data_IF_697532178243
#
_entry.id   IF_697532178243
#
_cell.length_a   1.000
_cell.length_b   1.000
_cell.length_c   1.000
_cell.angle_alpha   90.00
_cell.angle_beta   90.00
_cell.angle_gamma   90.00
#
_symmetry.space_group_name_H-M   'P 1'
#
loop_
_entity.id
_entity.type
_entity.pdbx_description
1 polymer ?
#
# COMPACT_ATOMS: atom_id res chain seq x y z
N UNK A 1 40.63 38.83 -65.14
CA UNK A 1 39.90 39.07 -66.39
C UNK A 1 38.88 38.25 -66.28
N UNK A 2 37.68 38.47 -66.62
CA UNK A 2 36.47 38.01 -67.08
C UNK A 2 36.06 36.67 -65.95
N UNK A 3 34.98 36.86 -65.40
CA UNK A 3 33.67 36.58 -64.77
C UNK A 3 32.83 35.46 -65.53
N UNK A 4 32.17 34.21 -65.26
CA UNK A 4 31.40 33.46 -65.57
C UNK A 4 30.45 33.14 -64.37
N UNK A 5 29.09 34.07 -64.44
CA UNK A 5 27.93 33.54 -63.72
C UNK A 5 27.58 32.56 -64.28
N UNK A 6 27.26 31.72 -63.56
CA UNK A 6 26.08 30.14 -64.01
C UNK A 6 25.02 30.34 -63.14
N UNK A 7 23.84 30.96 -63.60
CA UNK A 7 22.33 30.87 -63.24
C UNK A 7 21.90 29.80 -62.49
N UNK A 8 21.70 29.20 -61.33
CA UNK A 8 20.98 28.03 -60.80
C UNK A 8 19.29 28.43 -60.94
N UNK A 9 18.52 27.68 -61.55
CA UNK A 9 17.03 27.83 -61.38
C UNK A 9 16.29 27.23 -60.15
N UNK A 10 16.19 27.65 -59.13
CA UNK A 10 15.50 27.15 -57.76
C UNK A 10 14.04 26.56 -58.35
N UNK A 11 14.11 25.27 -58.21
CA UNK A 11 13.08 24.99 -58.74
C UNK A 11 12.27 24.72 -57.11
N UNK A 12 11.22 25.50 -56.26
CA UNK A 12 10.63 25.46 -55.36
C UNK A 12 9.32 24.09 -55.62
N UNK A 13 9.36 23.15 -54.48
CA UNK A 13 8.81 21.55 -54.17
C UNK A 13 8.19 22.37 -53.09
N UNK A 14 7.13 22.94 -53.37
CA UNK A 14 5.77 23.23 -52.29
C UNK A 14 5.35 21.72 -51.63
N UNK A 15 6.01 20.86 -50.69
CA UNK A 15 5.65 19.94 -50.10
C UNK A 15 4.54 20.37 -48.67
N UNK A 16 3.04 20.21 -49.23
CA UNK A 16 2.12 20.29 -48.55
C UNK A 16 2.39 19.91 -47.70
N UNK A 17 2.70 19.96 -46.01
CA UNK A 17 2.60 18.73 -44.99
C UNK A 17 1.26 19.38 -44.38
N UNK A 18 0.36 18.58 -44.66
CA UNK A 18 -1.22 17.91 -44.38
C UNK A 18 -0.50 17.77 -42.07
N UNK A 19 -0.30 18.37 -41.76
CA UNK A 19 -0.18 18.10 -39.99
C UNK A 19 -1.60 18.11 -39.64
N UNK A 20 -2.12 16.57 -39.27
CA UNK A 20 -3.19 16.02 -38.64
C UNK A 20 -3.01 16.52 -37.01
N UNK A 21 -3.52 17.43 -36.11
CA UNK A 21 -3.41 17.45 -34.65
C UNK A 21 -3.80 15.60 -34.40
N UNK A 22 -3.01 14.82 -33.76
CA UNK A 22 -3.79 14.05 -33.08
C UNK A 22 -3.96 14.67 -31.87
N UNK A 23 -5.24 15.06 -31.75
CA UNK A 23 -5.97 15.32 -30.29
C UNK A 23 -5.35 13.73 -28.95
N UNK A 24 -4.42 14.30 -28.61
CA UNK A 24 -4.28 12.90 -27.52
C UNK A 24 -5.59 13.33 -26.61
N UNK A 25 -6.94 12.46 -26.72
CA UNK A 25 -8.02 13.44 -25.89
C UNK A 25 -7.21 12.46 -24.51
N UNK A 26 -6.72 12.94 -23.50
CA UNK A 26 -6.53 12.22 -22.51
C UNK A 26 -7.84 11.86 -21.85
N UNK A 27 -8.06 10.79 -21.83
CA UNK A 27 -9.30 9.93 -21.36
C UNK A 27 -9.22 10.26 -19.99
N UNK A 28 -9.91 11.24 -19.08
CA UNK A 28 -10.53 11.29 -17.74
C UNK A 28 -10.75 10.01 -17.41
N UNK A 29 -10.25 9.86 -16.49
CA UNK A 29 -10.56 8.42 -15.91
C UNK A 29 -12.04 8.61 -15.36
N UNK A 30 -13.20 7.95 -15.64
CA UNK A 30 -14.31 8.07 -15.04
C UNK A 30 -14.28 8.32 -13.67
N UNK A 31 -14.74 8.90 -12.99
CA UNK A 31 -15.47 9.19 -11.86
C UNK A 31 -15.76 7.75 -11.06
N UNK A 32 -15.14 7.10 -9.76
CA UNK A 32 -16.17 5.84 -8.85
C UNK A 32 -16.90 6.07 -8.47
N UNK A 33 -17.98 5.13 -8.55
CA UNK A 33 -19.55 5.80 -8.08
C UNK A 33 -19.89 4.81 -7.05
N UNK A 34 -20.72 5.88 -6.55
CA UNK A 34 -21.13 4.99 -4.99
C UNK A 34 -23.20 4.99 -4.88
N UNK A 35 -23.45 3.95 -5.40
CA UNK A 35 -24.73 3.61 -5.55
C UNK A 35 -25.84 3.70 -4.61
N UNK A 36 -24.99 3.38 -3.29
CA UNK A 36 -25.88 3.34 -1.77
C UNK A 36 -24.67 3.33 -0.94
N UNK A 37 -24.70 4.13 0.46
CA UNK A 37 -23.78 3.81 1.35
C UNK A 37 -24.39 2.59 2.20
N UNK A 38 -25.63 1.97 1.92
CA UNK A 38 -26.12 0.65 2.35
C UNK A 38 -26.53 -0.61 1.66
N UNK A 39 -26.81 -1.29 1.91
CA UNK A 39 -26.66 -3.22 1.57
C UNK A 39 -25.52 -3.53 1.16
N UNK A 40 -25.47 -4.20 0.19
CA UNK A 40 -24.20 -5.19 -0.77
C UNK A 40 -23.62 -4.19 -1.25
N UNK A 41 -22.11 -4.03 -1.65
CA UNK A 41 -21.84 -4.18 -2.71
C UNK A 41 -22.28 -4.04 -3.87
N UNK A 42 -22.37 -3.28 -4.89
CA UNK A 42 -22.84 -3.35 -6.10
C UNK A 42 -22.19 -4.13 -7.49
N UNK A 43 -22.64 -4.55 -8.40
CA UNK A 43 -21.87 -4.64 -9.82
C UNK A 43 -21.50 -3.15 -10.35
N UNK A 44 -22.12 -1.94 -10.02
CA UNK A 44 -22.01 -0.78 -10.65
C UNK A 44 -20.64 -0.22 -10.32
N UNK A 45 -20.70 -0.33 -8.81
CA UNK A 45 -19.69 0.15 -8.13
C UNK A 45 -18.49 -0.82 -8.71
N UNK A 46 -18.40 -1.78 -7.95
CA UNK A 46 -17.16 -2.93 -8.78
C UNK A 46 -16.86 -2.47 -9.73
N UNK A 47 -17.81 -1.86 -10.72
CA UNK A 47 -17.60 -2.18 -12.02
C UNK A 47 -16.67 -0.32 -11.92
N UNK A 48 -17.24 0.19 -11.76
CA UNK A 48 -16.66 1.60 -11.76
C UNK A 48 -15.22 1.46 -11.59
N UNK A 49 -15.36 0.90 -9.89
CA UNK A 49 -13.57 1.09 -9.18
C UNK A 49 -12.48 0.10 -10.63
N UNK A 50 -13.06 -0.86 -11.07
CA UNK A 50 -12.39 -1.89 -12.24
C UNK A 50 -11.80 -0.72 -13.33
N UNK A 51 -12.98 0.13 -14.30
CA UNK A 51 -12.87 1.05 -15.17
C UNK A 51 -11.88 2.27 -14.36
N UNK A 52 -11.98 2.86 -13.83
CA UNK A 52 -10.70 3.73 -12.98
C UNK A 52 -9.41 3.07 -12.91
N UNK A 53 -9.56 1.62 -12.39
CA UNK A 53 -7.91 1.25 -12.10
C UNK A 53 -7.34 0.87 -13.58
N UNK A 54 -8.32 0.48 -14.41
CA UNK A 54 -7.58 0.44 -15.85
C UNK A 54 -6.87 1.28 -16.64
N UNK A 55 -7.44 2.74 -16.04
CA UNK A 55 -6.79 3.94 -16.95
C UNK A 55 -5.70 4.51 -15.61
N UNK A 56 -5.38 3.81 -14.53
CA UNK A 56 -4.08 3.72 -14.36
C UNK A 56 -2.65 3.21 -14.31
N UNK A 57 -1.60 4.20 -14.07
CA UNK A 57 -0.39 3.62 -14.88
C UNK A 57 0.41 3.49 -12.93
N UNK A 58 1.61 2.52 -13.63
CA UNK A 58 2.68 2.63 -12.15
C UNK A 58 3.58 4.38 -12.48
N UNK A 59 4.19 4.43 -11.60
CA UNK A 59 5.26 5.43 -11.35
C UNK A 59 6.73 4.77 -12.09
N UNK A 60 7.27 5.65 -12.58
CA UNK A 60 8.21 5.27 -13.44
C UNK A 60 9.76 5.47 -12.57
N UNK A 61 9.48 5.59 -11.54
CA UNK A 61 10.67 5.34 -10.14
C UNK A 61 10.38 5.63 -8.58
N UNK A 62 10.74 5.06 -8.06
CA UNK A 62 10.64 4.93 -6.04
C UNK A 62 11.13 5.93 -5.71
N UNK A 63 10.60 7.50 -6.73
CA UNK A 63 11.05 8.13 -6.01
C UNK A 63 9.94 8.87 -4.86
N UNK A 64 10.04 9.73 -3.61
CA UNK A 64 8.83 10.15 -2.96
C UNK A 64 8.12 8.76 -1.99
N UNK A 65 8.91 7.69 -2.50
CA UNK A 65 8.23 6.42 -1.75
C UNK A 65 7.40 6.19 -2.69
N UNK A 66 7.18 6.14 -3.51
CA UNK A 66 6.44 5.93 -4.73
C UNK A 66 5.69 4.22 -4.79
N UNK A 67 6.27 3.61 -4.27
CA UNK A 67 6.11 2.27 -4.05
C UNK A 67 5.42 1.56 -2.75
N UNK A 68 5.64 2.66 -1.92
CA UNK A 68 5.69 2.60 -0.14
C UNK A 68 3.64 3.23 -0.41
N UNK A 69 3.63 4.42 0.08
CA UNK A 69 3.21 5.04 0.73
C UNK A 69 2.36 6.51 -0.52
N UNK A 70 3.15 6.30 -1.56
CA UNK A 70 3.19 6.81 -2.67
C UNK A 70 1.69 6.35 -3.81
N UNK A 71 1.42 6.42 -4.83
CA UNK A 71 0.15 6.60 -5.51
C UNK A 71 0.11 5.23 -5.99
N UNK A 72 1.40 4.69 -6.39
CA UNK A 72 1.31 3.43 -7.10
C UNK A 72 1.17 2.15 -6.08
N UNK A 73 2.04 2.49 -5.19
CA UNK A 73 1.66 1.27 -4.05
C UNK A 73 0.73 1.54 -3.14
N UNK A 74 -0.32 2.77 -2.97
CA UNK A 74 -1.87 2.80 -2.48
C UNK A 74 -2.79 2.30 -3.69
N UNK A 75 -2.69 2.11 -4.95
CA UNK A 75 -2.78 1.98 -6.17
C UNK A 75 -3.31 0.32 -5.81
N UNK A 76 -2.04 -0.53 -5.92
CA UNK A 76 -1.76 -1.86 -5.56
C UNK A 76 -2.89 -2.30 -4.23
N UNK A 77 -2.47 -1.46 -2.88
CA UNK A 77 -3.38 -2.08 -1.88
C UNK A 77 -4.51 -1.91 -2.32
N UNK A 78 -5.23 -0.74 -3.09
CA UNK A 78 -6.49 -0.78 -3.20
C UNK A 78 -6.78 -1.56 -4.34
N UNK A 79 -6.37 -1.76 -5.54
CA UNK A 79 -6.75 -3.27 -6.41
C UNK A 79 -6.66 -4.44 -5.81
N UNK A 80 -5.72 -4.55 -4.72
CA UNK A 80 -6.01 -6.16 -3.84
C UNK A 80 -7.06 -6.20 -2.79
N UNK A 81 -7.53 -4.60 -2.26
CA UNK A 81 -8.59 -5.15 -1.28
C UNK A 81 -10.06 -5.57 -2.18
N UNK A 82 -10.36 -4.84 -3.01
CA UNK A 82 -11.39 -4.87 -4.35
C UNK A 82 -11.18 -6.17 -4.86
N UNK A 83 -9.90 -6.95 -4.98
CA UNK A 83 -9.75 -8.37 -6.06
C UNK A 83 -10.69 -8.93 -4.64
N UNK A 84 -9.89 -9.08 -3.28
CA UNK A 84 -10.74 -9.17 -1.83
C UNK A 84 -12.08 -10.01 -2.15
N UNK A 85 -13.18 -8.47 -2.54
CA UNK A 85 -14.45 -8.65 -2.43
C UNK A 85 -14.69 -9.15 -3.86
N UNK A 86 -14.63 -8.84 -4.81
CA UNK A 86 -14.70 -9.29 -6.18
C UNK A 86 -14.01 -9.65 -7.30
N UNK A 87 -13.82 -10.72 -7.12
CA UNK A 87 -12.11 -10.84 -8.43
C UNK A 87 -12.56 -10.89 -9.77
N UNK A 88 -11.66 -10.23 -10.73
CA UNK A 88 -12.16 -10.38 -12.01
C UNK A 88 -10.88 -9.98 -12.64
N UNK A 89 -10.72 -10.61 -14.08
CA UNK A 89 -9.29 -10.91 -14.46
C UNK A 89 -8.97 -9.50 -15.18
N UNK A 90 -9.47 -8.55 -15.36
CA UNK A 90 -8.92 -7.15 -15.59
C UNK A 90 -8.32 -6.42 -14.41
N UNK A 91 -8.59 -6.62 -13.56
CA UNK A 91 -8.42 -6.50 -11.92
C UNK A 91 -6.92 -7.23 -11.69
N UNK A 92 -6.84 -8.05 -11.78
CA UNK A 92 -5.83 -9.33 -11.92
C UNK A 92 -4.82 -8.53 -12.90
N UNK A 93 -5.41 -8.52 -13.83
CA UNK A 93 -4.55 -8.55 -14.93
C UNK A 93 -3.42 -6.89 -14.75
N UNK A 94 -3.98 -5.81 -14.29
CA UNK A 94 -3.83 -4.69 -13.88
C UNK A 94 -2.89 -4.63 -12.72
N UNK A 95 -3.03 -5.70 -11.43
CA UNK A 95 -2.42 -5.31 -10.60
C UNK A 95 -0.76 -6.31 -11.03
N UNK A 96 -0.93 -7.11 -12.03
CA UNK A 96 0.36 -8.11 -12.58
C UNK A 96 0.68 -6.91 -13.22
N UNK A 97 0.37 -6.07 -14.33
CA UNK A 97 1.05 -4.77 -14.55
C UNK A 97 1.91 -4.04 -13.57
N UNK A 98 1.49 -3.87 -12.60
CA UNK A 98 2.03 -3.10 -11.17
C UNK A 98 3.10 -3.66 -10.44
N UNK A 99 2.70 -4.66 -10.48
CA UNK A 99 4.17 -5.46 -9.96
C UNK A 99 5.06 -6.06 -10.82
N UNK A 100 4.96 -6.15 -11.88
CA UNK A 100 6.03 -6.12 -12.95
C UNK A 100 6.71 -4.95 -12.87
N UNK A 101 6.03 -3.92 -13.21
CA UNK A 101 6.83 -2.41 -12.92
C UNK A 101 7.60 -2.37 -11.61
N UNK A 102 7.25 -2.62 -10.38
CA UNK A 102 7.44 -2.41 -9.10
C UNK A 102 9.06 -3.47 -8.85
N UNK A 103 8.60 -4.87 -9.31
CA UNK A 103 10.23 -5.63 -9.62
C UNK A 103 10.89 -5.10 -10.65
N UNK A 104 10.89 -4.38 -11.67
CA UNK A 104 11.26 -3.80 -12.66
C UNK A 104 12.52 -3.16 -12.59
N UNK A 105 12.15 -2.12 -11.24
CA UNK A 105 12.68 -1.02 -10.76
C UNK A 105 13.42 -1.45 -9.20
N UNK A 106 13.71 -2.75 -8.92
CA UNK A 106 14.05 -3.15 -7.31
C UNK A 106 15.60 -2.57 -8.19
N UNK A 107 17.01 -2.05 -7.22
CA UNK A 107 17.86 -1.41 -7.60
C UNK A 107 18.68 -2.90 -8.17
N UNK A 108 18.64 -4.37 -8.00
CA UNK A 108 19.25 -5.23 -8.58
C UNK A 108 18.71 -6.10 -9.53
N UNK A 109 17.64 -5.34 -10.42
CA UNK A 109 17.54 -5.84 -11.69
C UNK A 109 17.38 -4.47 -12.33
N UNK A 110 16.79 -3.54 -12.17
CA UNK A 110 17.18 -2.35 -12.89
C UNK A 110 18.76 -2.33 -13.20
N UNK A 111 18.46 -1.81 -14.59
CA UNK A 111 20.38 -1.61 -14.97
C UNK A 111 20.46 -0.39 -15.00
N UNK A 112 22.19 -0.43 -15.19
CA UNK A 112 22.91 0.57 -14.72
C UNK A 112 22.70 2.04 -15.37
N UNK A 113 22.66 3.30 -15.32
CA UNK A 113 23.27 3.64 -14.33
C UNK A 113 21.82 3.90 -13.31
N UNK A 114 20.87 3.62 -13.16
CA UNK A 114 19.12 3.95 -12.40
C UNK A 114 19.46 2.94 -11.53
N UNK A 115 19.72 1.38 -11.74
CA UNK A 115 19.84 0.11 -10.90
C UNK A 115 21.55 0.53 -10.39
N UNK A 116 21.37 -1.47 -10.40
CA UNK A 116 22.66 -1.59 -9.90
C UNK A 116 23.56 -0.92 -9.23
N UNK A 117 22.86 -0.27 -8.29
CA UNK A 117 23.87 0.90 -7.20
C UNK A 117 24.54 -0.04 -6.07
N UNK A 118 25.49 0.74 -5.78
CA UNK A 118 25.90 0.66 -4.42
C UNK A 118 25.52 1.26 -2.75
N UNK A 119 24.52 0.55 -2.06
CA UNK A 119 23.24 1.43 -1.16
C UNK A 119 24.75 1.33 0.26
N UNK A 120 23.93 1.87 1.51
CA UNK A 120 24.71 2.12 2.92
C UNK A 120 25.24 1.00 3.07
N UNK A 121 25.11 -0.33 2.93
CA UNK A 121 25.52 -1.48 3.37
C UNK A 121 26.60 -1.75 2.25
N UNK A 122 27.18 -1.14 1.64
CA UNK A 122 28.10 -1.57 0.51
C UNK A 122 28.18 -2.78 -0.12
N UNK A 123 27.01 -2.89 -0.53
CA UNK A 123 26.26 -3.48 -1.55
C UNK A 123 25.24 -3.16 -2.86
N UNK A 124 24.69 -4.22 -3.31
CA UNK A 124 23.48 -4.22 -4.82
C UNK A 124 23.07 -4.94 -4.29
N UNK A 125 22.51 -4.25 -2.52
CA UNK A 125 21.13 -4.95 -2.68
C UNK A 125 19.92 -5.06 -2.87
N UNK A 126 18.84 -5.96 -3.14
CA UNK A 126 17.21 -6.00 -3.77
C UNK A 126 16.67 -5.49 -2.96
N UNK A 127 16.48 -4.06 -3.28
CA UNK A 127 15.81 -2.57 -2.49
C UNK A 127 14.88 -2.23 -3.46
N UNK A 128 14.06 -1.13 -2.98
CA UNK A 128 13.73 -0.05 -3.78
C UNK A 128 13.82 1.54 -2.77
N UNK A 129 15.22 1.82 -3.44
CA UNK A 129 15.54 3.22 -2.72
C UNK A 129 14.78 4.32 -2.50
N UNK A 130 14.42 4.96 -1.23
CA UNK A 130 13.74 6.16 -0.93
C UNK A 130 14.03 7.08 -1.23
N UNK A 131 15.77 7.38 -1.09
CA UNK A 131 16.51 8.26 -1.30
C UNK A 131 17.76 8.27 -1.79
N UNK A 132 17.42 8.14 -3.13
CA UNK A 132 18.53 7.22 -4.73
C UNK A 132 19.68 8.97 -4.79
N UNK A 133 19.52 10.24 -4.36
CA UNK A 133 20.11 11.64 -4.61
C UNK A 133 21.23 11.13 -3.92
N UNK A 134 21.19 11.03 -2.62
CA UNK A 134 21.68 10.87 -1.13
C UNK A 134 23.18 10.03 -1.14
N UNK A 135 24.19 10.32 -0.38
CA UNK A 135 25.39 9.47 -0.91
C UNK A 135 25.96 9.46 0.32
N UNK A 136 26.16 7.48 0.89
CA UNK A 136 25.17 6.42 0.38
C UNK A 136 24.17 6.78 -0.05
N UNK A 137 23.65 5.74 -0.92
CA UNK A 137 21.89 5.81 -1.11
C UNK A 137 21.39 4.87 0.24
N UNK A 138 20.13 5.67 0.72
CA UNK A 138 19.40 4.70 1.69
C UNK A 138 18.35 3.91 1.48
N UNK A 139 17.72 3.68 2.17
CA UNK A 139 16.61 2.40 1.98
C UNK A 139 16.67 2.78 3.67
N UNK A 140 14.59 2.82 3.97
CA UNK A 140 14.18 2.58 5.41
C UNK A 140 13.19 1.61 5.48
N UNK A 141 12.31 1.74 6.31
CA UNK A 141 11.12 0.36 7.05
C UNK A 141 10.15 0.66 5.85
N UNK A 142 10.47 1.89 4.52
CA UNK A 142 9.18 1.40 3.75
C UNK A 142 9.54 -0.01 2.70
N UNK A 143 10.68 -0.92 2.75
CA UNK A 143 11.10 -1.81 2.27
C UNK A 143 9.76 -2.86 2.49
N UNK A 144 9.28 -2.71 3.09
CA UNK A 144 8.29 -3.66 3.71
C UNK A 144 6.78 -3.60 2.47
N UNK A 145 6.58 -2.96 2.41
CA UNK A 145 5.59 -2.42 1.30
C UNK A 145 5.45 -2.87 -0.01
N UNK A 146 6.53 -2.94 -0.85
CA UNK A 146 7.11 -2.91 -1.70
C UNK A 146 7.21 -4.66 -1.93
N UNK A 147 7.53 -5.38 -0.69
CA UNK A 147 7.78 -6.91 -0.81
C UNK A 147 6.55 -7.25 -0.54
N UNK A 148 5.63 -6.54 0.13
CA UNK A 148 4.06 -6.97 0.31
C UNK A 148 3.41 -6.68 -1.01
N UNK A 149 3.47 -5.84 -1.82
CA UNK A 149 2.99 -5.81 -2.53
C UNK A 149 3.59 -7.35 -3.72
N UNK A 150 4.70 -7.38 -3.95
CA UNK A 150 5.09 -8.62 -4.58
C UNK A 150 3.92 -9.44 -4.21
N UNK A 151 4.19 -10.02 -2.63
CA UNK A 151 3.57 -10.91 -1.80
C UNK A 151 1.88 -10.70 -2.19
N UNK A 152 1.43 -9.70 -2.15
CA UNK A 152 -0.10 -9.81 -2.44
C UNK A 152 -0.27 -10.09 -4.11
N UNK A 153 0.44 -9.84 -4.63
CA UNK A 153 -0.06 -10.06 -6.02
C UNK A 153 0.15 -11.75 -6.45
N UNK A 154 1.08 -12.20 -5.93
CA UNK A 154 1.55 -13.41 -5.51
C UNK A 154 0.23 -14.45 -5.22
N UNK A 155 -0.35 -14.18 -4.07
CA UNK A 155 -1.68 -14.31 -3.12
C UNK A 155 -2.71 -14.45 -3.88
N UNK A 156 -2.82 -13.30 -4.44
CA UNK A 156 -4.12 -13.12 -5.68
C UNK A 156 -4.03 -13.87 -6.89
N UNK A 157 -3.26 -14.38 -7.37
CA UNK A 157 -2.66 -15.16 -8.30
C UNK A 157 -3.33 -16.38 -7.81
N UNK A 158 -2.69 -16.81 -6.82
CA UNK A 158 -2.38 -18.38 -6.02
C UNK A 158 -4.21 -18.84 -5.54
N UNK A 159 -4.97 -17.60 -4.94
CA UNK A 159 -6.36 -17.67 -4.59
C UNK A 159 -6.74 -17.86 -6.15
N UNK A 160 -6.37 -17.67 -7.16
CA UNK A 160 -7.02 -17.74 -8.46
C UNK A 160 -6.90 -19.22 -9.92
N UNK A 161 -7.11 -20.00 -9.05
CA UNK A 161 -6.26 -21.75 -9.80
C UNK A 161 -6.61 -21.44 -10.89
N UNK A 162 -7.62 -20.72 -11.40
CA UNK A 162 -8.19 -20.79 -13.00
C UNK A 162 -7.22 -20.33 -13.99
N UNK A 163 -6.51 -19.30 -13.63
CA UNK A 163 -5.73 -18.81 -14.28
C UNK A 163 -4.35 -19.32 -14.17
N UNK A 164 -4.04 -20.27 -13.35
CA UNK A 164 -2.31 -20.54 -13.49
C UNK A 164 -1.44 -20.96 -14.67
N UNK A 165 -1.83 -21.11 -15.68
CA UNK A 165 -1.64 -21.82 -16.97
C UNK A 165 -2.20 -20.92 -17.96
N UNK A 166 -2.66 -19.72 -17.69
CA UNK A 166 -3.06 -18.68 -18.96
C UNK A 166 -1.86 -18.06 -19.14
N UNK A 167 -1.72 -17.63 -20.06
CA UNK A 167 -0.34 -16.25 -20.48
C UNK A 167 -0.47 -15.06 -19.65
N UNK A 168 0.21 -14.31 -19.05
CA UNK A 168 -0.24 -13.29 -18.91
C UNK A 168 -0.23 -12.04 -19.61
N UNK A 169 -1.43 -11.52 -19.68
CA UNK A 169 -2.19 -10.42 -20.70
C UNK A 169 -0.91 -9.37 -20.59
N UNK A 170 -0.06 -8.43 -20.64
CA UNK A 170 0.97 -7.97 -20.91
C UNK A 170 1.99 -8.79 -21.49
N UNK A 171 2.18 -10.26 -21.65
CA UNK A 171 3.46 -11.06 -22.18
C UNK A 171 3.99 -11.25 -20.98
N UNK A 172 5.50 -11.41 -21.20
CA UNK A 172 6.71 -11.38 -20.31
C UNK A 172 8.29 -10.62 -20.97
N UNK A 173 7.81 -9.25 -20.93
CA UNK A 173 9.09 -8.25 -21.32
C UNK A 173 10.01 -8.47 -20.56
N UNK A 174 9.97 -8.82 -19.22
CA UNK A 174 11.08 -8.55 -18.40
C UNK A 174 11.29 -10.08 -18.04
N UNK A 175 10.87 -11.11 -18.62
CA UNK A 175 11.30 -12.61 -18.17
C UNK A 175 10.85 -12.83 -16.72
N UNK A 176 10.03 -12.35 -16.29
CA UNK A 176 9.20 -12.71 -14.79
C UNK A 176 8.67 -14.31 -14.63
N UNK A 177 8.37 -14.54 -16.18
CA UNK A 177 7.67 -15.88 -16.19
C UNK A 177 6.18 -15.61 -17.26
N UNK A 178 5.88 -16.89 -17.96
CA UNK A 178 5.24 -16.16 -19.62
C UNK A 178 3.44 -16.52 -18.54
N UNK A 179 3.82 -17.18 -17.50
CA UNK A 179 2.14 -18.02 -17.03
C UNK A 179 1.89 -17.12 -15.70
N UNK A 180 0.44 -17.29 -15.18
CA UNK A 180 -0.04 -16.51 -13.77
C UNK A 180 0.58 -16.91 -13.12
N UNK A 181 1.29 -18.76 -12.89
CA UNK A 181 1.89 -19.58 -11.96
C UNK A 181 3.27 -19.17 -11.86
N UNK A 182 3.47 -19.39 -12.98
CA UNK A 182 5.34 -18.95 -13.16
C UNK A 182 5.52 -16.89 -12.55
N UNK A 183 4.57 -16.21 -12.77
CA UNK A 183 5.08 -15.09 -12.44
C UNK A 183 4.73 -14.94 -10.92
N UNK A 184 3.61 -15.23 -10.52
CA UNK A 184 3.46 -15.51 -8.93
C UNK A 184 4.51 -15.80 -7.87
N UNK A 185 4.95 -17.24 -8.47
CA UNK A 185 6.41 -18.42 -7.59
C UNK A 185 7.29 -17.09 -8.12
N UNK A 186 7.93 -16.04 -9.34
CA UNK A 186 8.86 -15.06 -9.48
C UNK A 186 8.47 -14.56 -8.39
N UNK A 187 7.74 -13.49 -8.23
CA UNK A 187 7.04 -12.12 -7.14
C UNK A 187 7.53 -13.09 -5.65
N UNK A 188 7.05 -14.33 -5.61
CA UNK A 188 7.33 -14.92 -3.78
C UNK A 188 8.46 -14.75 -4.05
N UNK A 189 9.71 -15.27 -4.11
CA UNK A 189 11.15 -15.75 -4.50
C UNK A 189 12.08 -14.77 -4.41
N UNK A 190 11.60 -13.37 -5.11
CA UNK A 190 12.00 -12.14 -5.83
C UNK A 190 11.68 -11.55 -4.28
N UNK A 191 10.33 -11.13 -3.54
CA UNK A 191 9.96 -10.38 -2.28
C UNK A 191 10.76 -10.86 -0.64
N UNK A 192 11.42 -12.67 -1.16
CA UNK A 192 11.75 -13.56 -0.27
C UNK A 192 13.55 -13.04 0.12
N UNK A 193 13.41 -12.63 -1.66
CA UNK A 193 15.26 -12.53 -1.79
C UNK A 193 15.40 -11.00 -1.08
N UNK A 194 14.41 -10.27 -0.76
CA UNK A 194 14.42 -8.82 -0.21
C UNK A 194 14.41 -8.78 1.04
N UNK A 195 13.53 -9.86 1.72
CA UNK A 195 13.12 -9.79 3.34
C UNK A 195 14.58 -11.00 3.40
N UNK A 196 15.14 -11.95 2.86
CA UNK A 196 16.39 -12.39 3.52
C UNK A 196 17.70 -11.51 3.26
N UNK A 197 17.88 -11.03 2.32
CA UNK A 197 19.26 -10.30 1.87
C UNK A 197 19.36 -8.86 2.29
N UNK A 198 18.62 -8.38 2.46
CA UNK A 198 18.21 -6.46 2.79
C UNK A 198 17.39 -6.91 4.37
N UNK A 199 16.20 -7.14 4.46
CA UNK A 199 15.27 -6.81 5.67
C UNK A 199 15.61 -7.44 6.50
N UNK A 200 16.32 -8.47 6.46
CA UNK A 200 16.26 -9.32 8.52
C UNK A 200 17.99 -9.70 8.31
N UNK A 201 18.35 -8.78 7.45
CA UNK A 201 19.95 -9.43 7.27
C UNK A 201 20.94 -8.22 7.73
N UNK A 202 20.19 -7.03 7.33
CA UNK A 202 21.10 -5.54 7.23
C UNK A 202 19.82 -4.63 7.77
N UNK A 203 18.73 -4.54 7.92
CA UNK A 203 17.98 -3.25 8.08
C UNK A 203 17.25 -3.40 9.50
N UNK A 204 16.96 -4.20 9.83
CA UNK A 204 15.76 -4.95 11.11
C UNK A 204 16.57 -6.00 11.39
N UNK A 205 16.64 -5.49 12.97
CA UNK A 205 17.60 -6.71 13.93
C UNK A 205 16.25 -7.17 14.83
N UNK A 206 16.00 -8.50 15.13
CA UNK A 206 14.97 -8.73 15.81
C UNK A 206 15.84 -8.86 17.50
N UNK A 207 14.93 -8.68 18.24
CA UNK A 207 15.12 -8.55 19.77
C UNK A 207 13.97 -8.85 20.75
N UNK A 208 14.48 -9.69 21.87
CA UNK A 208 13.20 -9.25 23.03
C UNK A 208 12.21 -10.31 22.43
N UNK A 209 12.43 -11.36 21.88
CA UNK A 209 11.55 -12.38 21.34
C UNK A 209 10.55 -11.65 19.57
N UNK A 210 11.14 -11.43 18.84
CA UNK A 210 11.01 -10.76 17.51
C UNK A 210 10.90 -9.80 17.65
N UNK A 211 10.96 -8.80 18.36
CA UNK A 211 10.36 -7.12 17.94
C UNK A 211 11.80 -6.63 17.14
N UNK A 212 10.81 -5.48 16.48
CA UNK A 212 12.11 -5.14 15.01
C UNK A 212 12.35 -3.95 16.04
N UNK A 213 13.70 -3.87 15.78
CA UNK A 213 14.47 -2.56 16.15
C UNK A 213 14.93 -2.34 14.62
N UNK A 214 15.77 -1.11 14.40
CA UNK A 214 17.00 -1.14 13.39
C UNK A 214 18.05 -1.70 13.64
N UNK A 215 18.70 -1.57 12.89
CA UNK A 215 20.47 -2.42 13.00
C UNK A 215 21.12 -1.24 13.70
N UNK A 216 22.00 -1.24 14.36
CA UNK A 216 22.90 -0.14 14.67
C UNK A 216 23.44 0.69 13.69
N UNK A 217 23.71 -0.05 12.51
CA UNK A 217 24.42 0.57 11.38
C UNK A 217 23.08 1.09 10.27
N UNK A 218 22.34 1.01 10.67
CA UNK A 218 21.15 1.84 9.77
C UNK A 218 21.20 3.16 9.41
N UNK A 219 20.67 3.69 8.12
CA UNK A 219 21.09 5.03 8.16
C UNK A 219 19.91 5.74 8.51
N UNK A 220 18.69 5.02 9.33
CA UNK A 220 17.66 6.07 9.99
C UNK A 220 17.40 5.55 11.06
N UNK A 221 17.22 6.06 12.38
CA UNK A 221 17.06 5.73 13.74
C UNK A 221 17.51 4.14 13.90
N UNK A 222 19.10 4.20 13.37
CA UNK A 222 20.11 3.53 13.86
C UNK A 222 20.12 2.69 15.49
N UNK A 223 20.01 0.84 15.55
CA UNK A 223 19.58 0.60 17.07
C UNK A 223 18.39 1.23 17.60
N UNK A 224 17.13 1.78 17.56
CA UNK A 224 15.93 2.58 18.25
C UNK A 224 14.84 1.05 17.26
N UNK A 225 13.55 1.11 18.04
CA UNK A 225 12.44 0.34 17.80
C UNK A 225 12.11 0.99 16.32
N UNK A 226 11.68 0.03 15.66
CA UNK A 226 11.10 0.65 14.43
C UNK A 226 9.63 1.24 14.51
N UNK A 227 9.10 2.62 14.24
CA UNK A 227 8.61 2.92 13.92
C UNK A 227 7.11 2.36 13.84
N UNK A 228 6.05 2.41 14.62
CA UNK A 228 4.57 1.58 14.28
C UNK A 228 4.18 1.64 12.73
N UNK A 229 3.83 2.58 12.35
CA UNK A 229 3.60 2.67 10.92
C UNK A 229 4.90 2.25 9.90
N UNK A 230 5.87 2.05 10.20
CA UNK A 230 6.74 0.83 9.17
C UNK A 230 6.56 -0.31 9.78
N UNK A 231 6.61 -0.56 11.12
CA UNK A 231 5.78 -1.91 11.41
C UNK A 231 4.93 -2.22 10.23
N UNK A 232 3.78 -2.03 10.60
CA UNK A 232 2.51 -2.17 9.38
C UNK A 232 2.78 -2.42 8.02
N UNK A 233 3.99 -1.37 7.78
CA UNK A 233 4.79 -1.94 6.36
C UNK A 233 5.03 -3.68 6.19
N UNK A 234 5.85 -3.57 7.22
CA UNK A 234 6.65 -4.84 7.20
C UNK A 234 5.52 -5.84 8.03
N UNK A 235 4.43 -5.69 8.20
CA UNK A 235 2.95 -6.53 8.66
C UNK A 235 2.32 -6.80 6.90
N UNK A 236 2.09 -6.14 6.49
CA UNK A 236 1.98 -5.94 5.35
C UNK A 236 2.51 -7.13 4.40
N UNK A 237 3.70 -6.93 4.41
CA UNK A 237 5.10 -7.76 3.93
C UNK A 237 4.99 -8.92 4.01
N UNK A 238 5.40 -9.57 5.37
CA UNK A 238 4.94 -10.53 5.85
C UNK A 238 4.04 -11.46 6.37
N UNK A 239 2.64 -10.60 6.13
CA UNK A 239 1.08 -11.08 6.31
C UNK A 239 1.08 -11.32 4.72
N UNK A 240 1.47 -11.34 3.56
CA UNK A 240 0.93 -11.62 2.24
C UNK A 240 2.05 -12.67 1.73
N UNK A 241 3.28 -12.50 2.22
CA UNK A 241 4.17 -13.87 1.68
C UNK A 241 3.99 -14.84 2.79
N UNK A 242 3.49 -14.72 4.32
CA UNK A 242 2.85 -16.08 4.80
C UNK A 242 1.77 -16.50 4.10
N UNK A 243 1.08 -15.94 3.76
CA UNK A 243 -0.38 -16.58 3.23
C UNK A 243 -0.04 -17.12 1.71
N UNK A 244 1.03 -16.36 0.96
CA UNK A 244 1.04 -16.83 -0.03
C UNK A 244 2.22 -18.46 -0.11
N UNK A 245 2.61 -18.65 0.35
CA UNK A 245 3.53 -19.45 1.28
C UNK A 245 2.99 -20.57 1.14
N UNK A 246 1.60 -20.91 2.21
CA UNK A 246 0.57 -21.49 2.87
C UNK A 246 -0.47 -21.92 1.27
N UNK A 247 -0.67 -21.06 0.86
CA UNK A 247 -1.63 -21.37 -0.76
C UNK A 247 -0.79 -22.05 -1.54
N UNK A 248 0.99 -21.85 -1.59
CA UNK A 248 1.64 -22.76 -2.09
C UNK A 248 2.36 -24.00 -1.19
N UNK A 249 1.63 -23.73 -0.09
CA UNK A 249 2.20 -25.15 0.45
C UNK A 249 4.00 -25.75 0.65
N UNK A 250 4.97 -24.77 0.47
CA UNK A 250 6.03 -24.80 0.02
C UNK A 250 6.90 -23.82 0.87
N UNK A 251 6.91 -23.57 2.10
CA UNK A 251 7.68 -23.19 3.21
C UNK A 251 6.72 -22.72 4.08
N UNK A 252 6.77 -23.59 4.99
CA UNK A 252 5.98 -23.97 6.41
C UNK A 252 7.01 -23.30 7.49
N UNK A 253 8.07 -23.06 7.59
CA UNK A 253 9.34 -22.61 8.19
C UNK A 253 9.31 -21.29 8.06
N UNK A 254 9.37 -20.48 6.91
CA UNK A 254 9.06 -19.56 6.75
C UNK A 254 7.87 -18.76 6.61
N UNK A 255 6.42 -19.60 6.62
CA UNK A 255 5.06 -19.25 7.70
C UNK A 255 5.05 -19.03 8.73
N UNK A 256 5.92 -19.74 9.45
CA UNK A 256 5.97 -19.60 11.07
C UNK A 256 6.65 -18.50 11.49
N UNK A 257 7.71 -18.29 10.58
CA UNK A 257 9.13 -17.03 11.17
C UNK A 257 8.14 -16.12 11.18
N UNK A 258 7.39 -15.86 9.86
CA UNK A 258 6.58 -14.51 9.44
C UNK A 258 6.14 -14.32 10.78
N UNK A 259 4.62 -15.21 11.26
CA UNK A 259 3.76 -14.88 11.69
C UNK A 259 4.34 -14.92 13.29
N UNK A 260 5.56 -15.23 13.60
CA UNK A 260 6.35 -15.28 14.52
C UNK A 260 6.48 -13.28 14.91
N UNK A 261 7.03 -12.80 13.96
CA UNK A 261 7.42 -11.70 13.78
C UNK A 261 5.86 -10.47 13.81
N UNK A 262 5.00 -11.22 13.09
CA UNK A 262 3.97 -10.28 13.17
C UNK A 262 3.34 -10.43 14.86
N UNK A 263 3.24 -11.58 15.09
CA UNK A 263 2.71 -11.66 16.49
C UNK A 263 3.52 -10.63 17.68
N UNK A 264 4.48 -11.02 17.78
CA UNK A 264 5.30 -10.12 18.78
C UNK A 264 5.42 -8.54 18.54
N UNK A 265 5.67 -7.85 17.61
CA UNK A 265 5.28 -6.71 17.37
C UNK A 265 3.60 -6.41 17.51
N UNK A 266 2.50 -7.28 17.10
CA UNK A 266 1.30 -6.81 17.63
C UNK A 266 1.29 -6.52 19.29
N UNK A 267 1.73 -7.64 19.55
CA UNK A 267 1.44 -7.67 21.16
C UNK A 267 2.27 -6.52 21.87
N UNK A 268 3.70 -6.19 21.32
CA UNK A 268 4.07 -5.51 22.15
C UNK A 268 3.38 -4.08 21.74
N UNK A 269 2.84 -3.52 20.56
CA UNK A 269 2.18 -2.48 19.87
C UNK A 269 0.82 -2.75 21.31
N UNK A 270 -0.18 -3.26 21.60
CA UNK A 270 -0.75 -3.30 22.36
C UNK A 270 -0.75 -3.38 23.66
N UNK A 271 0.57 -3.82 24.05
CA UNK A 271 0.67 -3.82 25.49
C UNK A 271 1.12 -2.94 26.49
N UNK A 272 2.39 -2.27 24.99
CA UNK A 272 3.58 -1.16 25.63
C UNK A 272 3.14 -0.26 24.47
N UNK A 273 2.83 -0.06 23.42
CA UNK A 273 2.69 1.20 22.42
C UNK A 273 1.48 2.19 22.96
N UNK A 274 0.37 1.93 24.06
CA UNK A 274 -0.84 1.98 23.84
C UNK A 274 -0.76 2.43 25.29
N UNK A 275 -1.00 4.44 25.41
CA UNK A 275 -2.22 4.99 26.32
C UNK A 275 -3.46 4.71 26.28
N UNK A 276 -4.18 4.24 27.54
CA UNK A 276 -5.36 4.03 27.46
C UNK A 276 -5.99 4.74 28.29
N UNK A 277 -7.20 5.76 28.40
CA UNK A 277 -8.08 6.53 28.73
C UNK A 277 -9.14 6.44 28.49
N UNK A 278 -9.95 7.25 29.19
CA UNK A 278 -11.30 7.39 28.73
C UNK A 278 -11.66 8.78 28.10
N UNK A 279 -12.33 8.65 26.92
CA UNK A 279 -12.38 10.20 27.26
C UNK A 279 -13.62 11.38 27.11
N UNK A 280 -13.82 12.13 27.00
CA UNK A 280 -14.39 13.35 26.98
C UNK A 280 -16.24 12.59 26.98
N UNK A 281 -16.53 11.69 26.44
CA UNK A 281 -17.76 11.08 26.22
C UNK A 281 -18.02 9.97 27.25
N UNK A 282 -17.00 9.55 27.75
CA UNK A 282 -16.68 8.54 28.57
C UNK A 282 -16.44 7.03 28.17
N UNK A 283 -16.22 7.30 26.93
CA UNK A 283 -15.90 6.13 26.10
C UNK A 283 -14.19 5.73 26.12
N UNK A 284 -14.15 4.29 26.19
CA UNK A 284 -12.79 4.13 26.36
C UNK A 284 -11.68 4.16 24.41
N UNK A 285 -10.82 5.04 24.89
CA UNK A 285 -10.00 5.52 23.57
C UNK A 285 -8.57 5.15 24.13
N UNK A 286 -7.90 5.44 22.86
CA UNK A 286 -6.35 4.74 22.57
C UNK A 286 -5.37 6.22 22.26
N UNK A 287 -4.28 6.79 22.78
CA UNK A 287 -3.20 7.41 21.97
C UNK A 287 -2.34 6.31 22.08
N UNK A 288 -1.10 6.75 21.11
CA UNK A 288 0.06 6.36 20.80
C UNK A 288 0.97 7.19 20.37
N UNK A 289 2.75 6.62 20.31
CA UNK A 289 3.58 7.72 20.20
C UNK A 289 3.54 7.10 18.37
N UNK A 290 5.12 7.87 17.79
CA UNK A 290 4.93 6.91 16.47
C UNK A 290 6.15 6.05 16.49
N UNK A 291 6.54 5.94 17.90
CA UNK A 291 7.74 4.55 17.97
C UNK A 291 7.88 4.49 19.70
N UNK A 292 8.50 3.66 20.21
CA UNK A 292 8.81 3.79 21.75
C UNK A 292 10.13 4.16 21.65
N UNK A 293 9.92 5.09 23.21
CA UNK A 293 9.31 4.56 24.36
C UNK A 293 8.12 5.72 24.37
N UNK A 294 7.66 6.28 23.34
CA UNK A 294 6.96 7.27 23.15
C UNK A 294 5.21 6.81 22.99
N UNK A 295 4.12 6.92 23.72
CA UNK A 295 3.35 5.90 23.80
C UNK A 295 2.04 7.33 23.50
N UNK A 296 2.29 8.24 23.22
CA UNK A 296 1.09 9.63 23.08
C UNK A 296 1.42 9.97 21.48
N UNK A 297 0.66 11.04 20.89
CA UNK A 297 0.90 12.46 20.15
C UNK A 297 1.09 11.96 18.73
N UNK A 298 0.94 10.59 18.53
CA UNK A 298 0.95 10.33 17.00
C UNK A 298 0.17 10.85 16.09
N UNK A 299 0.87 11.54 15.03
CA UNK A 299 0.31 12.15 13.93
C UNK A 299 -0.84 11.60 13.08
N UNK A 300 -1.92 12.55 12.85
CA UNK A 300 -2.68 11.80 12.12
C UNK A 300 -2.34 11.25 10.72
N UNK A 301 -1.69 11.14 9.93
CA UNK A 301 -1.15 10.71 9.10
C UNK A 301 -0.56 9.04 9.20
N UNK A 302 0.38 9.03 10.05
CA UNK A 302 0.83 7.53 10.80
C UNK A 302 -0.18 6.70 11.44
N UNK A 303 -1.18 7.35 12.14
CA UNK A 303 -2.23 7.15 13.03
C UNK A 303 -3.37 6.08 12.09
N UNK A 304 -2.92 6.36 10.81
CA UNK A 304 -4.27 6.02 9.84
C UNK A 304 -3.77 5.38 9.46
N UNK A 305 -2.55 4.92 8.77
CA UNK A 305 -2.04 3.77 8.24
C UNK A 305 -1.44 2.85 9.40
N UNK A 306 -1.25 2.84 10.32
CA UNK A 306 -1.30 2.31 11.79
C UNK A 306 -2.76 1.12 12.12
N UNK A 307 -3.47 2.02 12.16
CA UNK A 307 -5.40 1.74 11.93
C UNK A 307 -5.38 0.78 10.61
N UNK A 308 -4.96 0.95 9.48
CA UNK A 308 -5.47 0.02 8.34
C UNK A 308 -4.43 -1.00 8.20
N UNK A 309 -3.07 -1.17 9.36
CA UNK A 309 -2.62 -2.27 9.20
C UNK A 309 -3.06 -2.74 10.25
N UNK A 310 -2.99 -2.71 11.76
CA UNK A 310 -3.90 -3.27 12.53
C UNK A 310 -4.86 -4.45 12.34
N UNK A 311 -6.16 -3.26 10.99
CA UNK A 311 -7.08 -4.10 10.90
C UNK A 311 -7.13 -4.95 10.14
N UNK A 312 -6.29 -4.46 9.06
CA UNK A 312 -5.24 -6.09 8.23
C UNK A 312 -4.69 -7.41 8.76
N UNK A 313 -4.35 -6.82 9.97
CA UNK A 313 -3.97 -8.11 10.74
C UNK A 313 -5.18 -8.73 11.47
N UNK A 314 -6.23 -8.00 12.04
CA UNK A 314 -7.49 -8.16 12.19
C UNK A 314 -8.43 -9.38 11.69
N UNK A 315 -8.27 -8.83 10.01
CA UNK A 315 -8.61 -9.21 9.29
C UNK A 315 -8.54 -10.67 8.76
N UNK A 316 -7.33 -11.15 8.96
CA UNK A 316 -6.73 -12.27 8.30
C UNK A 316 -6.96 -13.59 9.61
N UNK A 317 -7.30 -13.10 10.48
CA UNK A 317 -7.68 -14.21 11.71
C UNK A 317 -6.60 -14.98 12.45
N UNK A 318 -5.62 -14.42 12.05
CA UNK A 318 -3.95 -15.43 12.24
C UNK A 318 -3.57 -15.33 13.63
N UNK A 319 -3.70 -13.68 14.16
CA UNK A 319 -3.21 -12.93 15.47
C UNK A 319 -3.87 -13.24 16.80
N UNK A 320 -5.17 -13.50 16.97
CA UNK A 320 -6.07 -13.34 18.08
C UNK A 320 -6.89 -11.65 18.30
N UNK A 321 -6.44 -11.23 17.34
CA UNK A 321 -6.60 -9.81 17.48
C UNK A 321 -8.15 -9.88 17.83
N UNK A 322 -8.88 -9.07 18.93
CA UNK A 322 -10.22 -9.06 18.46
C UNK A 322 -11.36 -7.34 18.24
N UNK A 323 -12.00 -7.87 18.11
CA UNK A 323 -13.16 -6.52 18.01
C UNK A 323 -13.12 -5.08 18.89
N UNK A 324 -12.94 -5.96 20.09
CA UNK A 324 -12.99 -5.06 21.31
C UNK A 324 -11.48 -4.57 21.96
N UNK A 325 -10.24 -4.34 21.04
CA UNK A 325 -9.61 -4.10 21.44
C UNK A 325 -9.27 -3.19 20.03
N UNK A 326 -10.07 -2.75 18.49
CA UNK A 326 -10.09 -2.08 17.80
C UNK A 326 -11.00 -1.22 18.41
N UNK A 327 -12.06 -1.00 18.75
CA UNK A 327 -13.27 -0.74 18.79
C UNK A 327 -12.47 1.26 19.66
N UNK A 328 -11.40 0.71 20.94
CA UNK A 328 -10.99 2.42 21.26
C UNK A 328 -10.94 3.32 20.51
N UNK A 329 -10.15 2.78 19.37
CA UNK A 329 -9.19 3.32 18.22
C UNK A 329 -10.75 4.20 17.26
N UNK A 330 -12.04 3.28 17.22
CA UNK A 330 -12.52 4.50 16.54
C UNK A 330 -13.41 5.29 17.42
N UNK A 331 -13.47 5.22 18.89
CA UNK A 331 -13.18 6.15 19.88
C UNK A 331 -12.58 7.50 19.95
N UNK A 332 -11.21 7.02 19.70
CA UNK A 332 -10.11 8.27 19.30
C UNK A 332 -10.59 9.41 18.43
N UNK A 333 -10.90 8.33 17.26
CA UNK A 333 -10.84 9.15 15.40
C UNK A 333 -12.16 10.08 15.98
N UNK A 334 -12.96 9.76 16.41
CA UNK A 334 -15.20 10.37 16.46
C UNK A 334 -14.67 11.42 17.28
N UNK A 335 -14.44 11.17 19.19
CA UNK A 335 -14.66 11.71 20.19
C UNK A 335 -13.62 12.89 20.39
N UNK A 336 -11.89 12.64 19.93
CA UNK A 336 -11.20 13.19 20.12
C UNK A 336 -10.69 13.91 18.98
N UNK A 337 -10.20 13.43 18.11
CA UNK A 337 -9.54 14.10 16.68
C UNK A 337 -10.84 14.94 16.07
N UNK A 338 -12.06 14.30 16.09
CA UNK A 338 -12.70 14.93 14.66
C UNK A 338 -13.07 16.26 15.96
N UNK A 339 -12.83 17.20 15.22
CA UNK A 339 -13.15 18.56 15.53
C UNK A 339 -14.95 19.40 15.25
N UNK A 340 -14.81 18.95 13.98
CA UNK A 340 -15.84 19.42 13.06
C UNK A 340 -16.24 18.53 11.96
N UNK A 341 -17.31 18.53 11.16
CA UNK A 341 -17.49 18.27 10.23
C UNK A 341 -16.35 18.07 9.09
N UNK A 342 -16.07 17.04 8.96
CA UNK A 342 -14.69 16.92 7.72
C UNK A 342 -13.13 17.12 8.09
N UNK A 343 -13.77 17.94 9.37
CA UNK A 343 -12.60 18.79 10.39
C UNK A 343 -11.58 17.82 11.37
N UNK A 344 -10.41 17.47 11.54
CA UNK A 344 -9.30 16.45 12.21
C UNK A 344 -8.74 17.25 12.99
N UNK A 345 -7.93 16.82 13.92
CA UNK A 345 -7.12 17.33 14.81
C UNK A 345 -5.87 16.51 14.19
N UNK A 346 -4.56 17.41 14.04
CA UNK A 346 -3.45 17.07 13.36
C UNK A 346 -2.70 15.40 14.47
N UNK A 347 -3.15 15.54 15.59
CA UNK A 347 -2.68 14.32 16.27
C UNK A 347 -3.83 13.50 16.86
N UNK A 348 -3.44 12.30 17.59
CA UNK A 348 -4.41 11.39 18.08
C UNK A 348 -4.93 11.92 19.50
N UNK A 349 -4.09 12.41 19.83
CA UNK A 349 -4.64 13.30 21.21
C UNK A 349 -5.05 14.09 21.40
N UNK A 350 -6.02 14.69 19.64
CA UNK A 350 -6.93 15.69 19.87
C UNK A 350 -6.33 17.12 19.49
N UNK A 351 -4.80 17.34 19.75
CA UNK A 351 -4.08 18.09 19.81
C UNK A 351 -3.46 18.51 18.19
N UNK A 352 -2.85 19.96 17.36
CA UNK A 352 -2.44 20.43 16.02
C UNK A 352 -1.16 20.73 16.22
N UNK A 353 -0.42 20.68 15.27
CA UNK A 353 1.34 21.32 15.43
C UNK A 353 1.23 21.85 13.89
N UNK A 354 2.88 21.56 13.46
CA UNK A 354 3.22 21.61 12.36
C UNK A 354 3.48 20.62 11.28
N UNK A 355 3.52 20.80 10.32
CA UNK A 355 3.86 19.46 9.29
C UNK A 355 2.89 18.16 9.42
N UNK A 356 3.45 16.86 9.25
CA UNK A 356 2.35 15.75 9.77
C UNK A 356 1.39 16.11 10.41
N UNK A 357 1.64 17.28 11.32
CA UNK A 357 0.59 17.28 12.79
C UNK A 357 -0.18 18.46 12.51
N UNK A 358 -0.17 18.73 11.60
CA UNK A 358 -1.97 19.73 11.10
C UNK A 358 -2.54 19.17 10.71
N UNK A 359 -3.87 19.91 11.49
CA UNK A 359 -5.41 19.68 11.32
C UNK A 359 -5.44 19.56 9.71
N UNK A 360 -6.97 18.16 9.87
CA UNK A 360 -7.36 18.14 8.14
C UNK A 360 -8.65 18.31 7.42
N UNK A 361 -8.93 19.03 6.49
CA UNK A 361 -9.70 19.55 5.99
C UNK A 361 -10.88 17.89 5.36
N UNK A 362 -10.21 16.62 5.78
CA UNK A 362 -10.47 15.67 5.58
C UNK A 362 -10.37 14.43 6.34
N UNK A 363 -11.46 13.04 6.30
CA UNK A 363 -11.01 11.99 7.17
C UNK A 363 -9.81 10.91 6.40
N UNK A 364 -8.47 11.15 6.90
CA UNK A 364 -8.08 9.75 6.52
C UNK A 364 -8.14 8.30 6.31
N UNK A 365 -8.14 8.13 4.96
CA UNK A 365 -8.65 6.34 4.52
C UNK A 365 -8.76 5.21 5.32
N UNK A 366 -7.38 5.29 6.09
CA UNK A 366 -7.54 4.44 7.02
C UNK A 366 -8.21 4.34 8.31
N UNK A 367 -8.86 5.34 8.64
CA UNK A 367 -9.91 5.08 9.82
C UNK A 367 -11.35 4.51 9.27
N UNK A 368 -11.71 4.47 8.11
CA UNK A 368 -12.67 4.12 7.88
C UNK A 368 -13.02 2.79 8.27
N UNK A 369 -11.86 1.88 8.44
CA UNK A 369 -12.19 0.74 8.87
C UNK A 369 -12.64 0.55 9.89
N UNK A 370 -12.55 1.73 11.30
CA UNK A 370 -12.77 1.65 12.06
C UNK A 370 -14.13 2.09 12.77
N UNK A 371 -15.07 2.27 11.67
CA UNK A 371 -17.00 1.97 11.36
C UNK A 371 -17.04 0.58 11.69
N UNK A 372 -16.28 -0.50 11.25
CA UNK A 372 -16.84 -2.00 11.62
C UNK A 372 -16.93 -1.97 13.40
N UNK A 373 -16.00 -1.11 14.26
CA UNK A 373 -15.86 -1.57 15.48
C UNK A 373 -16.66 -0.63 16.53
N UNK A 374 -17.51 0.48 15.49
CA UNK A 374 -18.28 2.06 15.84
C UNK A 374 -19.10 1.90 15.05
N UNK A 375 -20.45 1.29 14.21
CA UNK A 375 -21.15 0.67 13.55
C UNK A 375 -21.91 2.69 13.55
N UNK A 376 -22.58 3.32 14.44
CA UNK A 376 -23.41 4.80 15.02
C UNK A 376 -21.99 5.57 14.03
N UNK A 377 -21.14 5.37 13.83
CA UNK A 377 -20.02 6.45 13.17
C UNK A 377 -20.20 6.31 11.77
N UNK A 378 -20.87 5.32 11.20
CA UNK A 378 -20.25 4.86 9.66
C UNK A 378 -20.31 6.30 8.85
N UNK A 379 -21.91 6.50 8.71
CA UNK A 379 -22.48 8.14 7.62
C UNK A 379 -21.69 9.21 8.43
N UNK A 380 -21.54 9.50 9.50
CA UNK A 380 -20.46 10.53 9.50
C UNK A 380 -19.13 10.09 8.92
N UNK A 381 -18.45 9.40 9.35
CA UNK A 381 -17.14 9.25 8.49
C UNK A 381 -17.00 8.94 6.99
N UNK A 382 -18.06 8.61 6.84
CA UNK A 382 -18.24 8.18 4.83
C UNK A 382 -18.15 9.80 4.61
N UNK A 383 -19.24 10.97 5.40
CA UNK A 383 -19.32 11.61 4.37
C UNK A 383 -18.04 12.61 4.40
N UNK A 384 -17.53 12.54 6.07
CA UNK A 384 -16.24 13.32 6.12
C UNK A 384 -15.06 12.83 4.93
N UNK A 385 -15.22 11.68 4.66
CA UNK A 385 -14.26 10.74 3.81
C UNK A 385 -14.58 11.40 2.32
N UNK A 386 -15.75 11.78 2.23
CA UNK A 386 -16.21 12.40 0.70
C UNK A 386 -16.68 11.36 -0.05
N UNK A 387 -17.06 9.82 0.56
CA UNK A 387 -17.61 9.43 -0.51
C UNK A 387 -19.25 9.39 -0.76
N UNK A 388 -20.15 9.97 0.58
CA UNK A 388 -21.34 10.33 0.27
C UNK A 388 -21.57 11.15 -0.77
N UNK A 389 -20.84 12.26 -0.95
CA UNK A 389 -21.41 13.29 -1.84
C UNK A 389 -20.37 13.43 -3.27
N UNK A 390 -19.37 12.02 -3.42
CA UNK A 390 -18.44 11.46 -4.43
C UNK A 390 -17.46 12.66 -4.63
N UNK A 391 -17.16 13.48 -3.62
CA UNK A 391 -16.37 14.47 -3.68
C UNK A 391 -14.45 13.83 -3.50
N UNK A 392 -14.59 12.61 -3.17
CA UNK A 392 -13.38 11.82 -3.43
C UNK A 392 -13.60 11.01 -4.69
N UNK A 393 -14.82 10.98 -5.25
CA UNK A 393 -14.90 9.54 -6.52
C UNK A 393 -13.47 9.37 -7.43
N UNK A 394 -12.62 10.21 -7.01
CA UNK A 394 -10.94 10.08 -7.72
C UNK A 394 -9.91 9.03 -6.62
N UNK A 395 -10.32 8.87 -5.31
CA UNK A 395 -9.73 8.12 -4.17
C UNK A 395 -9.68 7.24 -3.71
N UNK A 396 -9.05 6.61 -4.60
CA UNK A 396 -9.14 4.90 -4.71
C UNK A 396 -8.81 4.18 -3.70
N UNK A 397 -7.89 4.78 -2.61
CA UNK A 397 -7.60 4.47 -1.47
C UNK A 397 -8.46 4.88 -0.23
N UNK A 398 -9.40 5.89 -0.77
CA UNK A 398 -10.51 6.00 0.18
C UNK A 398 -11.68 4.74 -0.32
N UNK A 399 -11.88 4.75 -2.10
CA UNK A 399 -13.30 4.36 -2.04
C UNK A 399 -13.10 2.34 -2.16
N UNK A 400 -11.77 2.06 -2.21
CA UNK A 400 -11.47 0.32 -1.88
C UNK A 400 -11.81 0.20 -0.48
N UNK A 401 -11.62 1.24 0.66
CA UNK A 401 -11.56 0.90 1.75
C UNK A 401 -13.28 1.04 1.99
N UNK A 402 -13.92 2.03 1.84
CA UNK A 402 -15.71 1.84 1.73
C UNK A 402 -16.30 0.43 1.14
N UNK A 403 -16.08 0.23 0.06
CA UNK A 403 -16.07 -0.73 -0.46
C UNK A 403 -15.81 -2.43 0.46
N UNK A 404 -15.03 -2.11 1.60
CA UNK A 404 -14.51 -3.17 1.71
C UNK A 404 -15.38 -3.28 3.10
N UNK A 405 -15.69 -1.90 4.02
CA UNK A 405 -16.08 -2.03 4.81
C UNK A 405 -18.03 -2.44 4.74
N UNK A 406 -18.35 -1.75 3.58
CA UNK A 406 -19.36 -1.71 2.77
C UNK A 406 -20.26 -3.40 2.94
N UNK A 407 -19.08 -4.06 2.26
CA UNK A 407 -19.02 -5.73 2.30
C UNK A 407 -19.10 -6.29 3.50
N UNK A 408 -18.56 -5.82 4.14
CA UNK A 408 -18.32 -6.52 5.78
C UNK A 408 -20.11 -6.03 6.28
N UNK A 409 -20.68 -5.15 6.25
CA UNK A 409 -21.60 -4.35 6.83
C UNK A 409 -22.57 -5.34 6.56
N UNK A 410 -22.74 -5.75 5.13
CA UNK A 410 -23.65 -6.00 4.46
C UNK A 410 -23.85 -8.15 4.75
N UNK A 411 -23.03 -8.24 5.62
CA UNK A 411 -22.58 -10.04 6.04
C UNK A 411 -21.69 -10.50 4.96
N UNK A 412 -20.79 -10.41 4.24
CA UNK A 412 -19.94 -10.32 3.61
C UNK A 412 -18.70 -10.92 4.37
N UNK A 413 -18.47 -11.97 4.46
CA UNK A 413 -17.17 -12.43 5.28
C UNK A 413 -16.11 -12.39 4.24
N UNK A 414 -15.32 -11.00 4.76
CA UNK A 414 -14.25 -10.80 3.75
C UNK A 414 -13.12 -11.77 4.67
N UNK A 415 -13.49 -12.44 5.48
CA UNK A 415 -12.13 -13.79 6.19
C UNK A 415 -11.97 -14.53 4.83
N UNK A 416 -10.57 -14.38 4.12
CA UNK A 416 -10.53 -15.18 3.86
C UNK A 416 -10.34 -16.55 4.37
N UNK A 417 -11.17 -17.64 3.58
CA UNK A 417 -11.56 -18.68 4.07
C UNK A 417 -10.10 -19.60 3.22
N UNK A 418 -8.84 -19.40 4.27
CA UNK A 418 -8.09 -20.52 4.48
C UNK A 418 -8.68 -21.72 4.71
N UNK A 419 -8.86 -22.90 3.68
CA UNK A 419 -8.79 -24.00 4.25
C UNK A 419 -8.15 -24.31 5.58
N UNK A 420 -8.72 -25.24 6.40
CA UNK A 420 -7.72 -25.38 7.64
C UNK A 420 -7.30 -26.98 7.31
#
# INVERSE_FOLDING_TARGET
MKESIVKQKNLLNLALTISLPLACATAQAAAMTVDSLDGPVTRNEIQSFVDFAQGLQPGASNVDNEWAQGRSGENLKAMALVYDIAPSQPLLDKMVSFCDALLSERNDILPAPAGQRVIWTGRIDPVWPNKPDVSPIQTGGEQGDPAGHLGSCARQILKTTAVYNQKVAGGDPFHFGATYLQRAKTYLSQADKTVDQHILKSLIKLTDGNRMYFAANAPYKAGLPVPWNQQMMFGYGFLNLAQAHELLKDDPARVKRYDQILQANLDWFLQSGLTRYTDKAGRPAYDWGYTMPDTSGEDNSHGSLDTAGLYRLYQSGRYGLQAAQLAPIANTVLDVMRLGDRHYAGRLNGTTGAGNSKDTNYLRSGYLFTTLFQPSAYYTMMSDAGIQDGSNASRIDAFSRFLAVKAVRAGGNIKSKTPR
#
